data_IF_365709574243
#
_entry.id   IF_365709574243
#
_cell.length_a   1.000
_cell.length_b   1.000
_cell.length_c   1.000
_cell.angle_alpha   90.00
_cell.angle_beta   90.00
_cell.angle_gamma   90.00
#
_symmetry.space_group_name_H-M   'P 1'
#
loop_
_entity.id
_entity.type
_entity.pdbx_description
1 polymer ?
#
# COMPACT_ATOMS: atom_id res chain seq x y z
N UNK A 1 8.95 11.40 -2.57
CA UNK A 1 9.18 11.12 -1.20
C UNK A 1 9.14 9.63 -2.15
N UNK A 2 9.76 8.44 -1.13
CA UNK A 2 9.48 7.30 -0.78
C UNK A 2 8.53 6.66 -0.01
N UNK A 3 8.03 6.26 -0.48
CA UNK A 3 6.35 5.36 -0.19
C UNK A 3 6.83 3.49 0.02
N UNK A 4 6.53 3.32 1.43
CA UNK A 4 6.32 1.66 1.22
C UNK A 4 4.64 1.78 1.43
N UNK A 5 4.35 0.68 0.39
CA UNK A 5 2.69 0.20 0.37
C UNK A 5 3.22 -1.30 0.81
N UNK A 6 2.13 -1.87 1.78
CA UNK A 6 1.88 -3.29 2.24
C UNK A 6 0.34 -3.44 2.72
N UNK A 7 0.23 -4.66 2.03
CA UNK A 7 -1.66 -5.34 2.98
C UNK A 7 -1.10 -5.98 3.97
N UNK A 8 -2.01 -6.60 4.75
CA UNK A 8 -2.70 -7.33 5.58
C UNK A 8 -4.21 -7.39 5.64
N UNK A 9 -4.53 -8.36 4.34
CA UNK A 9 -5.79 -8.13 3.92
C UNK A 9 -6.04 -9.35 2.51
N UNK A 10 -7.15 -9.21 2.10
CA UNK A 10 -7.56 -10.38 0.81
C UNK A 10 -6.82 -9.55 -0.36
N UNK A 11 -6.99 -10.81 -1.67
CA UNK A 11 -6.41 -10.05 -3.19
C UNK A 11 -6.91 -8.74 -3.14
N UNK A 12 -8.18 -7.97 -2.85
CA UNK A 12 -8.48 -7.34 -3.18
C UNK A 12 -7.70 -5.98 -2.69
N UNK A 13 -7.44 -5.97 -1.71
CA UNK A 13 -6.21 -5.23 -0.76
C UNK A 13 -4.91 -5.13 -1.70
N UNK A 14 -4.55 -5.98 -2.59
CA UNK A 14 -3.12 -6.81 -3.13
C UNK A 14 -4.04 -5.66 -4.44
N UNK A 15 -4.79 -5.66 -5.06
CA UNK A 15 -5.25 -5.02 -6.19
C UNK A 15 -5.33 -3.35 -6.11
N UNK A 16 -5.64 -2.95 -4.97
CA UNK A 16 -5.62 -1.32 -4.31
C UNK A 16 -4.15 -1.30 -4.29
N UNK A 17 -3.38 -1.95 -3.78
CA UNK A 17 -1.89 -1.72 -4.08
C UNK A 17 -1.60 -1.23 -5.12
N UNK A 18 -1.32 -1.95 -6.08
CA UNK A 18 -1.18 -2.17 -7.37
C UNK A 18 -1.46 -0.52 -7.66
N UNK A 19 -3.12 -0.61 -7.73
CA UNK A 19 -3.60 1.02 -8.24
C UNK A 19 -2.89 2.33 -7.50
N UNK A 20 -2.40 1.95 -6.47
CA UNK A 20 -2.18 2.84 -5.57
C UNK A 20 -0.72 3.18 -5.64
N UNK A 21 -0.13 2.19 -5.67
CA UNK A 21 1.64 2.75 -6.47
C UNK A 21 1.39 2.99 -8.00
N UNK A 22 0.58 2.75 -8.83
CA UNK A 22 0.43 3.67 -10.04
C UNK A 22 0.38 4.97 -9.72
N UNK A 23 -0.62 5.35 -8.59
CA UNK A 23 -1.38 7.14 -8.52
C UNK A 23 -0.26 7.15 -8.00
N UNK A 24 0.73 7.13 -6.65
CA UNK A 24 1.83 7.49 -6.11
C UNK A 24 2.76 8.13 -7.03
N UNK A 25 2.92 6.66 -7.86
CA UNK A 25 4.10 7.39 -8.79
C UNK A 25 3.63 8.45 -9.85
N UNK A 26 2.91 8.40 -10.72
CA UNK A 26 1.84 9.79 -11.38
C UNK A 26 1.90 10.97 -10.39
N UNK A 27 2.00 11.32 -9.20
CA UNK A 27 2.18 12.70 -8.47
C UNK A 27 3.40 12.47 -8.20
N UNK A 28 4.84 11.92 -8.80
CA UNK A 28 6.04 12.16 -8.78
C UNK A 28 6.63 11.29 -7.17
N UNK A 29 6.18 10.87 -6.72
CA UNK A 29 6.16 10.06 -5.87
C UNK A 29 6.90 8.57 -6.00
N UNK A 30 8.08 7.89 -5.44
CA UNK A 30 8.80 6.76 -5.64
C UNK A 30 8.14 5.43 -4.69
N UNK A 31 7.71 4.33 -5.04
CA UNK A 31 7.61 3.12 -4.45
C UNK A 31 9.01 2.63 -3.70
N UNK A 32 9.03 2.02 -2.49
CA UNK A 32 10.21 1.58 -2.05
C UNK A 32 9.51 0.44 -1.68
N UNK A 33 10.49 -1.07 -2.28
CA UNK A 33 10.57 -2.13 -0.97
C UNK A 33 11.01 -2.54 0.26
N UNK A 34 11.69 -0.89 0.70
CA UNK A 34 12.78 -1.08 1.82
C UNK A 34 12.14 -0.25 2.46
N UNK A 35 11.39 -0.66 4.44
CA UNK A 35 10.91 -0.03 4.90
C UNK A 35 11.52 1.26 5.76
N UNK A 36 12.95 0.87 5.60
CA UNK A 36 13.46 1.67 5.98
C UNK A 36 13.82 3.23 5.20
N UNK A 37 14.08 3.00 3.93
CA UNK A 37 14.19 4.40 2.85
C UNK A 37 12.33 5.04 3.10
N UNK A 38 11.54 4.79 3.50
CA UNK A 38 9.79 5.21 3.31
C UNK A 38 9.61 6.43 4.02
N UNK A 39 9.19 7.78 3.89
CA UNK A 39 8.88 8.76 3.99
C UNK A 39 7.99 8.59 4.55
N UNK A 40 7.09 7.61 4.00
CA UNK A 40 5.77 7.17 4.27
C UNK A 40 5.65 5.81 4.25
N UNK A 41 4.54 5.11 5.34
CA UNK A 41 4.41 4.08 5.24
C UNK A 41 2.79 3.51 5.34
N UNK A 42 2.45 2.95 4.47
CA UNK A 42 0.66 2.82 4.40
C UNK A 42 0.64 0.94 4.47
N UNK A 43 -0.62 1.14 5.26
CA UNK A 43 -0.92 -0.44 5.70
C UNK A 43 -2.06 -0.38 5.18
N UNK A 44 -2.57 -1.22 4.50
CA UNK A 44 -3.81 -1.68 3.96
C UNK A 44 -4.66 -3.34 4.30
N UNK A 45 -5.27 -3.03 5.37
CA UNK A 45 -5.77 -4.14 6.23
C UNK A 45 -6.98 -4.53 5.55
N UNK A 46 -7.65 -5.64 5.94
CA UNK A 46 -9.07 -6.26 5.89
C UNK A 46 -9.28 -5.80 7.05
N UNK A 47 -10.47 -4.88 7.46
CA UNK A 47 -11.43 -4.90 8.52
C UNK A 47 -12.37 -5.87 8.52
N UNK A 48 -11.67 -7.00 9.19
CA UNK A 48 -12.36 -8.57 9.33
C UNK A 48 -13.80 -7.94 10.17
N UNK A 49 -14.94 -7.49 9.81
CA UNK A 49 -16.06 -7.51 10.87
C UNK A 49 -16.38 -8.93 11.06
N UNK A 50 -16.44 -9.48 12.42
CA UNK A 50 -17.01 -10.54 12.97
C UNK A 50 -18.17 -10.79 12.47
N UNK A 51 -18.70 -11.53 11.16
CA UNK A 51 -19.89 -12.33 11.14
C UNK A 51 -19.09 -12.57 9.19
N UNK A 52 -19.81 -13.73 9.11
CA UNK A 52 -19.53 -14.81 8.15
C UNK A 52 -20.02 -16.04 8.42
#
# INVERSE_FOLDING_TARGET
MEIHLKTLGCRLNEAELETWAQAFQKSGHQVTRQVENANLIVINSCAVTQDA
#
